data_IF_513297007507
#
_entry.id   IF_513297007507
#
_cell.length_a   1.000
_cell.length_b   1.000
_cell.length_c   1.000
_cell.angle_alpha   90.00
_cell.angle_beta   90.00
_cell.angle_gamma   90.00
#
_symmetry.space_group_name_H-M   'P 1'
#
loop_
_entity.id
_entity.type
_entity.pdbx_description
1 polymer ?
#
# COMPACT_ATOMS: atom_id res chain seq x y z
N UNK A 1 -30.33 -35.07 -41.34
CA UNK A 1 -30.58 -34.60 -40.02
C UNK A 1 -29.82 -34.94 -38.63
N UNK A 2 -29.88 -36.28 -38.73
CA UNK A 2 -28.83 -36.71 -37.36
C UNK A 2 -27.73 -35.95 -37.58
N UNK A 3 -27.02 -35.38 -38.24
CA UNK A 3 -25.39 -35.28 -38.37
C UNK A 3 -25.51 -33.82 -37.08
N UNK A 4 -25.98 -33.21 -37.71
CA UNK A 4 -26.65 -31.81 -37.35
C UNK A 4 -26.64 -31.43 -35.88
N UNK A 5 -28.07 -32.47 -35.34
CA UNK A 5 -28.10 -32.64 -34.20
C UNK A 5 -26.60 -33.23 -33.47
N UNK A 6 -26.16 -33.76 -33.63
CA UNK A 6 -24.78 -34.47 -33.07
C UNK A 6 -23.90 -33.44 -32.92
N UNK A 7 -23.52 -32.58 -33.68
CA UNK A 7 -22.45 -31.47 -34.01
C UNK A 7 -23.06 -30.47 -33.12
N UNK A 8 -24.36 -30.14 -32.86
CA UNK A 8 -24.66 -28.93 -31.85
C UNK A 8 -24.89 -29.56 -30.64
N UNK A 9 -24.93 -31.00 -30.35
CA UNK A 9 -24.67 -31.77 -28.97
C UNK A 9 -22.92 -31.30 -28.58
N UNK A 10 -22.24 -31.74 -29.31
CA UNK A 10 -20.64 -31.17 -29.14
C UNK A 10 -20.56 -30.11 -28.66
N UNK A 11 -20.84 -28.89 -29.51
CA UNK A 11 -20.84 -27.36 -29.60
C UNK A 11 -21.79 -27.30 -28.21
N UNK A 12 -22.71 -27.77 -27.68
CA UNK A 12 -23.14 -27.73 -25.94
C UNK A 12 -22.09 -28.06 -25.27
N UNK A 13 -21.67 -28.76 -25.40
CA UNK A 13 -20.86 -29.62 -24.51
C UNK A 13 -19.37 -29.28 -24.41
N UNK A 14 -18.97 -28.64 -25.50
CA UNK A 14 -17.43 -27.76 -25.60
C UNK A 14 -17.56 -26.67 -24.94
N UNK A 15 -18.81 -25.55 -25.55
CA UNK A 15 -19.09 -24.24 -24.95
C UNK A 15 -19.53 -24.55 -22.68
N UNK A 16 -20.21 -25.66 -22.39
CA UNK A 16 -19.83 -25.65 -21.23
C UNK A 16 -18.44 -26.17 -20.44
N UNK A 17 -17.79 -27.14 -21.34
CA UNK A 17 -16.24 -27.16 -20.06
C UNK A 17 -15.53 -25.88 -20.44
N UNK A 18 -15.56 -24.80 -21.31
CA UNK A 18 -15.17 -23.74 -21.12
C UNK A 18 -15.08 -22.94 -20.25
N UNK A 19 -16.81 -22.86 -20.12
CA UNK A 19 -17.26 -21.87 -18.96
C UNK A 19 -16.80 -22.71 -17.07
N UNK A 20 -16.12 -23.60 -17.14
CA UNK A 20 -15.53 -24.17 -15.69
C UNK A 20 -13.88 -23.82 -15.46
N UNK A 21 -13.38 -23.58 -16.45
CA UNK A 21 -11.70 -22.89 -16.10
C UNK A 21 -11.24 -21.70 -16.05
N UNK A 22 -12.56 -20.18 -15.80
CA UNK A 22 -12.31 -19.36 -15.50
C UNK A 22 -12.91 -19.03 -14.01
N UNK A 23 -12.68 -20.03 -12.99
CA UNK A 23 -13.33 -19.77 -11.76
C UNK A 23 -11.27 -19.53 -11.14
N UNK A 24 -10.99 -18.18 -11.09
CA UNK A 24 -10.05 -18.20 -10.17
C UNK A 24 -10.65 -17.48 -8.98
N UNK A 25 -10.06 -18.88 -7.97
CA UNK A 25 -10.19 -18.78 -6.40
C UNK A 25 -9.09 -17.50 -5.83
N UNK A 26 -10.05 -16.99 -4.81
CA UNK A 26 -9.35 -15.96 -4.11
C UNK A 26 -9.01 -16.38 -3.20
N UNK A 27 -7.56 -16.19 -2.69
CA UNK A 27 -6.87 -16.94 -1.67
C UNK A 27 -7.37 -15.42 -0.04
N UNK A 28 -7.36 -16.46 0.96
CA UNK A 28 -7.49 -15.49 2.15
C UNK A 28 -6.17 -15.13 2.79
N UNK A 29 -5.47 -14.08 3.09
CA UNK A 29 -3.88 -14.40 4.15
C UNK A 29 -4.65 -13.42 5.59
N UNK A 30 -4.63 -14.32 6.75
CA UNK A 30 -4.63 -13.74 7.91
C UNK A 30 -4.39 -13.39 8.56
N UNK A 31 -3.63 -12.49 9.62
CA UNK A 31 -2.75 -12.47 10.65
C UNK A 31 -3.46 -11.68 12.10
N UNK A 32 -2.52 -10.86 12.79
CA UNK A 32 -2.21 -9.67 13.98
C UNK A 32 -0.83 -9.40 13.76
N UNK A 33 -1.31 -8.00 14.20
CA UNK A 33 -0.33 -7.17 14.47
C UNK A 33 -0.13 -6.85 15.42
N UNK A 34 0.94 -6.71 16.31
CA UNK A 34 1.46 -6.02 17.79
C UNK A 34 2.14 -5.00 17.67
N UNK A 35 2.03 -4.35 18.40
CA UNK A 35 2.99 -3.44 19.00
C UNK A 35 4.64 -3.73 19.81
N UNK A 36 5.48 -3.39 19.65
CA UNK A 36 6.68 -3.68 20.39
C UNK A 36 6.91 -3.07 21.77
N UNK A 37 6.51 -1.96 21.62
CA UNK A 37 6.70 -1.04 22.86
C UNK A 37 5.90 -1.52 23.86
N UNK A 38 4.71 -1.51 23.61
CA UNK A 38 3.42 -2.23 24.61
C UNK A 38 2.94 -3.18 24.36
N UNK A 39 3.71 -4.07 24.23
CA UNK A 39 2.95 -5.39 23.67
C UNK A 39 1.83 -5.48 23.44
N UNK A 40 1.00 -4.31 22.82
CA UNK A 40 -0.83 -4.24 22.48
C UNK A 40 -1.07 -4.51 21.01
N UNK A 41 -2.35 -4.44 20.84
CA UNK A 41 -2.63 -4.88 19.81
C UNK A 41 -2.44 -3.45 18.82
N UNK A 42 -2.11 -3.15 17.65
CA UNK A 42 -1.75 -2.87 16.60
C UNK A 42 -2.97 -2.27 15.83
N UNK A 43 -3.39 -1.59 16.01
CA UNK A 43 -5.05 -0.81 15.01
C UNK A 43 -5.05 -0.16 14.15
N UNK A 44 -5.44 -0.08 12.88
CA UNK A 44 -5.13 0.66 11.55
C UNK A 44 -3.98 0.83 11.40
N UNK A 45 -3.43 -0.23 11.52
CA UNK A 45 -1.98 -0.53 10.36
C UNK A 45 -2.34 -1.07 9.04
N UNK A 46 -1.49 -0.41 8.27
CA UNK A 46 -1.52 -0.48 6.58
C UNK A 46 -0.58 -2.40 6.31
N UNK A 47 -1.84 -3.36 5.34
CA UNK A 47 -1.17 -4.17 5.14
C UNK A 47 -1.36 -4.56 3.47
N UNK A 48 -0.27 -4.27 2.63
CA UNK A 48 -0.22 -4.21 1.64
C UNK A 48 0.81 -5.68 0.82
N UNK A 49 0.33 -5.99 -0.44
CA UNK A 49 1.14 -6.69 -0.88
C UNK A 49 1.95 -6.12 -1.32
N UNK A 50 3.30 -5.99 -1.79
CA UNK A 50 4.23 -5.21 -2.05
C UNK A 50 4.71 -5.27 -3.94
N UNK A 51 4.75 -4.08 -4.24
CA UNK A 51 4.29 -3.93 -5.56
C UNK A 51 2.66 -3.77 -6.13
N UNK A 52 1.99 -3.73 -5.12
CA UNK A 52 0.36 -4.05 -5.77
C UNK A 52 0.01 -2.55 -5.40
N UNK A 53 -1.50 -2.40 -5.39
CA UNK A 53 -2.73 -1.84 -4.58
C UNK A 53 -3.33 -2.48 -3.90
N UNK A 54 -3.31 -3.81 -3.77
CA UNK A 54 -4.03 -4.85 -2.95
C UNK A 54 -3.78 -4.80 -1.25
N UNK A 55 -4.32 -4.15 -0.47
CA UNK A 55 -4.26 -3.94 0.77
C UNK A 55 -5.19 -4.05 1.91
N UNK A 56 -4.88 -4.11 2.84
CA UNK A 56 -6.11 -4.34 4.18
C UNK A 56 -5.69 -3.17 5.17
N UNK A 57 -6.69 -2.89 6.32
CA UNK A 57 -6.01 -2.48 7.21
C UNK A 57 -6.15 -3.82 8.51
N UNK A 58 -5.50 -3.42 9.94
CA UNK A 58 -5.89 -3.91 11.32
C UNK A 58 -7.35 -3.54 11.92
N UNK A 59 -7.35 -4.47 12.37
CA UNK A 59 -9.13 -4.23 13.19
C UNK A 59 -8.67 -3.83 14.31
N UNK A 60 -9.47 -3.78 14.99
CA UNK A 60 -9.29 -2.64 16.91
C UNK A 60 -9.10 -4.38 17.93
N UNK A 61 -8.83 -5.58 17.37
CA UNK A 61 -7.77 -6.56 17.88
C UNK A 61 -6.32 -6.50 17.57
N UNK A 62 -6.34 -5.95 16.55
CA UNK A 62 -4.98 -5.92 15.50
C UNK A 62 -4.75 -7.09 14.22
N UNK A 63 -6.28 -7.74 14.29
CA UNK A 63 -6.06 -8.66 13.24
C UNK A 63 -6.51 -8.29 11.69
N UNK A 64 -6.00 -8.76 10.87
CA UNK A 64 -6.23 -7.81 9.15
C UNK A 64 -6.63 -9.77 8.38
N UNK A 65 -7.85 -9.58 8.19
CA UNK A 65 -8.01 -10.42 6.74
C UNK A 65 -8.07 -9.56 5.23
N UNK A 66 -6.72 -10.65 4.56
CA UNK A 66 -6.45 -9.81 3.04
C UNK A 66 -6.94 -10.92 1.72
N UNK A 67 -7.69 -10.49 1.10
CA UNK A 67 -7.66 -11.18 -0.12
C UNK A 67 -7.38 -10.92 -1.15
N UNK A 68 -6.97 -11.70 -1.88
CA UNK A 68 -5.78 -11.82 -2.62
C UNK A 68 -6.02 -13.23 -4.16
N UNK A 69 -6.44 -12.45 -4.85
CA UNK A 69 -5.96 -13.59 -6.35
C UNK A 69 -4.51 -13.58 -6.94
N UNK A 70 -3.10 -13.09 -6.02
CA UNK A 70 -1.83 -13.37 -6.55
C UNK A 70 -1.31 -14.78 -6.33
N UNK A 71 -0.32 -15.47 -6.86
CA UNK A 71 0.25 -16.21 -6.85
C UNK A 71 1.38 -16.58 -5.64
N UNK A 72 1.47 -17.33 -4.80
CA UNK A 72 2.54 -17.47 -3.93
C UNK A 72 4.13 -17.82 -4.41
N UNK A 73 4.90 -17.79 -3.82
CA UNK A 73 5.22 -16.69 -2.64
C UNK A 73 5.08 -15.36 -3.46
N UNK A 74 4.92 -14.31 -2.19
CA UNK A 74 4.70 -12.88 -1.74
C UNK A 74 5.10 -12.19 -0.75
N UNK A 75 5.29 -10.95 -0.77
CA UNK A 75 5.93 -10.02 0.40
C UNK A 75 4.59 -9.45 0.99
N UNK A 76 4.22 -9.11 2.27
CA UNK A 76 3.54 -7.88 2.63
C UNK A 76 4.57 -6.90 3.02
N UNK A 77 3.90 -6.13 2.77
CA UNK A 77 4.41 -4.25 3.57
C UNK A 77 3.69 -4.18 4.38
N UNK A 78 3.83 -4.02 5.75
CA UNK A 78 3.53 -3.82 6.95
C UNK A 78 4.12 -2.18 7.30
N UNK A 79 2.97 -1.12 7.26
CA UNK A 79 3.29 -0.12 7.59
C UNK A 79 2.58 0.63 8.94
N UNK A 80 2.90 1.60 9.78
CA UNK A 80 2.17 1.74 10.40
C UNK A 80 3.09 3.16 11.11
N UNK A 81 1.96 4.53 11.22
CA UNK A 81 3.08 5.68 11.59
C UNK A 81 3.55 5.84 12.81
N UNK A 82 4.76 6.00 12.36
CA UNK A 82 5.71 6.18 13.87
C UNK A 82 6.43 4.48 14.02
N UNK A 83 6.31 3.75 13.22
CA UNK A 83 6.69 2.34 13.14
C UNK A 83 8.06 2.15 11.94
N UNK A 84 8.99 1.59 12.02
CA UNK A 84 9.89 0.86 11.11
C UNK A 84 8.73 0.26 10.21
N UNK A 85 8.34 0.21 8.18
CA UNK A 85 8.19 -1.12 7.44
C UNK A 85 8.52 -2.03 7.80
N UNK A 86 8.10 -2.85 7.98
CA UNK A 86 8.54 -4.30 7.98
C UNK A 86 8.02 -5.35 7.00
N UNK A 87 8.86 -5.79 5.69
CA UNK A 87 8.83 -7.11 4.59
C UNK A 87 8.73 -8.19 5.47
N UNK A 88 7.15 -8.87 5.30
CA UNK A 88 7.10 -10.16 5.56
C UNK A 88 6.78 -11.10 4.80
N UNK A 89 7.44 -12.23 4.32
CA UNK A 89 7.49 -13.52 3.14
C UNK A 89 5.81 -14.36 3.21
N UNK A 90 5.24 -14.22 2.46
CA UNK A 90 4.01 -15.23 2.75
C UNK A 90 4.19 -16.48 1.63
N UNK A 91 4.69 -17.58 2.14
CA UNK A 91 4.57 -19.10 1.22
C UNK A 91 3.37 -19.41 0.66
N UNK A 92 2.53 -19.45 1.27
CA UNK A 92 0.96 -19.67 1.23
C UNK A 92 0.19 -19.09 1.90
N UNK A 93 -1.53 -19.98 1.49
CA UNK A 93 -2.80 -18.94 1.79
C UNK A 93 -3.06 -19.44 3.41
N UNK A 94 -2.47 -20.52 4.09
CA UNK A 94 -3.08 -20.79 4.99
C UNK A 94 -2.03 -19.90 5.95
N UNK A 95 -1.17 -19.27 5.51
CA UNK A 95 -0.19 -19.43 7.13
C UNK A 95 -0.37 -17.64 7.57
N UNK A 96 -0.91 -18.22 8.68
CA UNK A 96 -1.03 -17.30 9.81
C UNK A 96 -0.05 -16.20 9.77
N UNK A 97 0.41 -15.00 9.97
CA UNK A 97 0.99 -14.28 9.89
C UNK A 97 0.73 -13.61 11.14
N UNK A 98 2.09 -13.05 12.14
CA UNK A 98 2.17 -12.65 13.72
C UNK A 98 3.41 -12.00 13.31
N UNK A 99 3.13 -10.52 13.41
CA UNK A 99 4.13 -9.75 13.39
C UNK A 99 3.90 -8.61 14.39
N UNK A 100 4.97 -8.17 14.92
CA UNK A 100 5.36 -7.01 16.12
C UNK A 100 6.05 -6.42 15.48
N UNK A 101 5.04 -5.06 15.03
CA UNK A 101 6.29 -3.89 14.71
C UNK A 101 6.95 -3.11 15.53
N UNK A 102 8.30 -2.67 15.18
CA UNK A 102 9.77 -1.85 16.08
C UNK A 102 9.00 -0.66 15.80
N UNK A 103 9.24 0.93 16.70
CA UNK A 103 8.68 2.29 16.97
C UNK A 103 9.83 2.45 15.83
N UNK A 104 10.03 3.34 14.60
CA UNK A 104 10.78 3.97 13.78
C UNK A 104 11.14 5.27 14.10
N UNK A 105 12.14 5.74 14.46
CA UNK A 105 12.75 7.34 15.05
C UNK A 105 12.24 7.84 12.97
N UNK A 106 11.01 8.99 13.62
CA UNK A 106 11.00 9.03 12.41
C UNK A 106 11.59 10.95 12.83
N UNK A 107 12.91 11.16 11.66
CA UNK A 107 13.19 12.79 12.06
C UNK A 107 12.67 13.81 11.34
N UNK A 108 11.54 14.22 11.73
CA UNK A 108 11.52 15.36 11.21
C UNK A 108 11.93 17.01 11.27
N UNK A 109 12.24 16.75 9.84
CA UNK A 109 13.14 17.71 9.46
C UNK A 109 11.95 19.02 9.29
N UNK A 110 12.48 20.22 10.04
CA UNK A 110 11.71 21.64 10.89
C UNK A 110 11.75 22.24 9.64
N UNK A 111 11.18 22.75 8.54
CA UNK A 111 11.01 23.51 7.48
C UNK A 111 11.29 24.88 8.27
N UNK A 112 12.07 25.80 8.98
CA UNK A 112 11.78 27.09 8.77
C UNK A 112 11.60 28.02 8.22
N UNK A 113 10.67 28.39 7.60
CA UNK A 113 10.09 29.62 6.71
C UNK A 113 10.54 30.67 7.31
N UNK A 114 11.63 31.33 6.69
CA UNK A 114 12.20 32.52 6.69
C UNK A 114 11.60 33.63 5.72
N UNK A 115 10.80 34.77 6.27
CA UNK A 115 9.92 35.53 5.41
C UNK A 115 11.17 36.49 5.43
N UNK A 116 11.17 36.34 4.00
CA UNK A 116 12.64 37.20 3.26
C UNK A 116 11.70 38.48 2.89
N UNK A 117 12.03 39.63 3.96
CA UNK A 117 11.92 41.19 3.53
C UNK A 117 12.51 41.45 2.66
N UNK A 118 12.10 41.78 1.37
CA UNK A 118 13.29 42.43 0.27
C UNK A 118 13.17 43.79 1.11
N UNK A 119 13.94 44.67 1.49
CA UNK A 119 13.84 45.95 1.67
C UNK A 119 14.42 46.45 0.41
N UNK A 120 13.65 47.52 -0.17
CA UNK A 120 14.20 48.28 -1.38
C UNK A 120 14.60 49.80 -0.35
N UNK A 121 15.67 49.36 -0.15
CA UNK A 121 16.64 50.46 -0.06
C UNK A 121 17.75 50.42 -0.97
N UNK A 122 17.56 51.29 -1.72
CA UNK A 122 18.64 51.79 -2.60
C UNK A 122 18.38 52.70 -3.97
N UNK A 123 17.40 53.24 -4.36
CA UNK A 123 17.01 53.81 -5.58
C UNK A 123 16.41 55.35 -5.29
N UNK A 124 17.37 56.15 -4.21
CA UNK A 124 17.40 57.25 -3.94
C UNK A 124 18.37 58.08 -3.77
N UNK A 125 19.57 58.08 -3.91
CA UNK A 125 20.78 58.46 -3.51
C UNK A 125 21.76 59.09 -5.07
N UNK A 126 21.38 58.54 -6.21
CA UNK A 126 22.46 59.24 -6.96
C UNK A 126 21.31 60.49 -8.13
N UNK A 127 22.27 61.41 -8.16
CA UNK A 127 21.43 62.64 -9.00
C UNK A 127 20.76 63.85 -8.09
N UNK A 128 21.59 63.99 -7.07
CA UNK A 128 20.90 65.74 -6.60
C UNK A 128 22.20 66.13 -5.64
N UNK A 129 23.14 65.71 -6.36
CA UNK A 129 25.18 66.41 -6.21
C UNK A 129 25.47 66.40 -7.41
N UNK A 130 26.02 67.71 -7.92
CA UNK A 130 26.11 68.68 -7.68
C UNK A 130 26.50 70.07 -8.94
N UNK A 131 25.46 71.03 -8.84
CA UNK A 131 25.87 71.89 -10.05
C UNK A 131 27.07 72.14 -9.90
N UNK A 132 27.62 72.16 -10.93
CA UNK A 132 28.76 72.88 -11.76
C UNK A 132 28.49 74.22 -12.09
N UNK A 133 28.40 75.14 -10.81
CA UNK A 133 29.20 76.47 -11.64
C UNK A 133 30.67 76.54 -12.00
#
# INVERSE_FOLDING_TARGET
MRLNKIIKKIAVVFTLVTIVTSINAQETIKGKINDGLLNDVLIGANVTIKGTSIGTITEVDGTFELKTTQEFPLTLEISYLGYETQDVPVSSAGQYIDVTLTEGSVTIIEVEVKASRISEDNKKTALTVESLD
#
